data_IF_871076109384
#
_entry.id   IF_871076109384
#
_cell.length_a   1.000
_cell.length_b   1.000
_cell.length_c   1.000
_cell.angle_alpha   90.00
_cell.angle_beta   90.00
_cell.angle_gamma   90.00
#
_symmetry.space_group_name_H-M   'P 1'
#
loop_
_entity.id
_entity.type
_entity.pdbx_description
1 polymer ?
#
# COMPACT_ATOMS: atom_id res chain seq x y z
N UNK A 1 15.60 4.69 0.68
CA UNK A 1 15.55 6.03 -0.49
C UNK A 1 15.75 6.86 0.34
N UNK A 2 16.70 8.14 -0.16
CA UNK A 2 17.23 9.60 0.49
C UNK A 2 16.18 10.38 0.26
N UNK A 3 16.10 11.72 0.71
CA UNK A 3 14.57 12.46 0.32
C UNK A 3 15.82 13.16 -0.85
N UNK A 4 17.01 12.93 -1.41
CA UNK A 4 17.25 13.78 -3.21
C UNK A 4 16.45 13.15 -3.94
N UNK A 5 16.40 11.59 -3.79
CA UNK A 5 16.14 10.35 -5.05
C UNK A 5 14.95 10.56 -5.06
N UNK A 6 14.51 10.71 -3.64
CA UNK A 6 12.90 10.79 -4.10
C UNK A 6 12.27 11.80 -4.64
N UNK A 7 12.99 13.20 -4.40
CA UNK A 7 12.85 14.41 -5.19
C UNK A 7 12.70 14.29 -6.76
N UNK A 8 14.40 13.71 -7.16
CA UNK A 8 14.58 13.37 -8.62
C UNK A 8 13.32 12.26 -9.35
N UNK A 9 12.73 11.58 -8.64
CA UNK A 9 12.19 10.93 -8.88
C UNK A 9 10.57 11.32 -9.16
N UNK A 10 10.39 11.74 -8.05
CA UNK A 10 8.56 12.86 -8.19
C UNK A 10 8.62 13.73 -9.25
N UNK A 11 10.13 14.57 -9.63
CA UNK A 11 9.78 15.31 -9.92
C UNK A 11 9.90 14.84 -11.88
N UNK A 12 9.70 13.81 -12.18
CA UNK A 12 9.96 13.41 -13.22
C UNK A 12 7.92 12.98 -13.73
N UNK A 13 7.20 12.97 -12.46
CA UNK A 13 6.05 12.38 -12.54
C UNK A 13 5.11 14.01 -12.96
N UNK A 14 3.75 13.59 -14.29
CA UNK A 14 2.82 13.85 -14.41
C UNK A 14 1.97 14.50 -13.02
N UNK A 15 1.79 15.81 -12.56
CA UNK A 15 0.93 15.75 -11.54
C UNK A 15 -0.45 15.05 -11.12
N UNK A 16 -1.10 14.15 -11.98
CA UNK A 16 -2.02 13.75 -12.02
C UNK A 16 -1.67 12.25 -11.15
N UNK A 17 -0.61 12.02 -11.71
CA UNK A 17 -0.30 11.00 -10.99
C UNK A 17 -0.28 10.97 -9.07
N UNK A 18 -1.01 9.85 -8.42
CA UNK A 18 -0.74 9.72 -7.23
C UNK A 18 0.09 8.93 -7.03
N UNK A 19 0.51 9.57 -5.67
CA UNK A 19 1.57 9.04 -5.41
C UNK A 19 0.98 8.61 -3.75
N UNK A 20 1.53 7.48 -3.74
CA UNK A 20 1.30 6.16 -2.58
C UNK A 20 2.37 6.29 -1.52
N UNK A 21 2.08 6.22 -0.70
CA UNK A 21 2.81 5.87 0.58
C UNK A 21 2.84 4.48 1.25
N UNK A 22 2.91 3.68 0.73
CA UNK A 22 2.72 2.44 0.94
C UNK A 22 3.98 1.24 0.52
N UNK A 23 3.50 -0.01 0.31
CA UNK A 23 3.92 -0.80 -0.37
C UNK A 23 4.65 -2.04 0.26
N UNK A 24 5.67 -2.97 -0.12
CA UNK A 24 6.46 -3.82 0.37
C UNK A 24 6.80 -3.75 2.14
N UNK A 25 6.86 -2.23 2.46
CA UNK A 25 7.52 -2.15 3.59
C UNK A 25 6.57 -1.07 4.29
N UNK A 26 6.58 -0.81 5.83
CA UNK A 26 6.25 0.25 6.44
C UNK A 26 6.96 1.72 5.96
N UNK A 27 6.52 2.47 5.43
CA UNK A 27 7.02 3.71 5.22
C UNK A 27 7.77 4.45 6.68
N UNK A 28 7.21 4.63 7.51
CA UNK A 28 7.72 5.41 8.38
C UNK A 28 8.91 4.90 8.97
N UNK A 29 9.21 3.90 8.51
CA UNK A 29 10.41 3.17 9.17
C UNK A 29 11.87 3.53 7.96
N UNK A 30 11.48 4.68 6.83
CA UNK A 30 12.32 5.56 6.50
C UNK A 30 11.99 6.98 6.97
N UNK A 31 13.12 7.77 7.62
CA UNK A 31 13.08 8.99 8.27
C UNK A 31 12.81 9.90 7.67
N UNK A 32 13.05 10.00 6.22
CA UNK A 32 12.72 11.17 5.73
C UNK A 32 11.55 10.83 5.18
N UNK A 33 10.49 9.92 5.83
CA UNK A 33 8.84 9.82 4.88
C UNK A 33 7.96 10.94 4.62
N UNK A 34 8.08 11.80 6.12
CA UNK A 34 7.49 13.31 6.18
C UNK A 34 7.57 14.02 5.03
N UNK A 35 8.70 14.22 5.51
CA UNK A 35 9.53 15.38 4.32
C UNK A 35 9.04 14.96 2.96
N UNK A 36 9.17 14.08 2.34
CA UNK A 36 8.74 12.78 1.01
C UNK A 36 7.37 13.32 0.77
N UNK A 37 6.59 13.43 1.89
CA UNK A 37 4.70 13.10 1.88
C UNK A 37 4.82 14.90 0.95
N UNK A 38 5.11 15.37 2.20
CA UNK A 38 5.02 17.28 2.32
C UNK A 38 5.82 17.48 0.52
N UNK A 39 6.92 17.06 0.42
CA UNK A 39 7.49 17.26 -1.42
C UNK A 39 6.30 17.28 -2.09
N UNK A 40 5.63 15.86 -2.06
CA UNK A 40 5.25 15.05 -3.12
C UNK A 40 3.90 16.16 -3.28
N UNK A 41 3.22 16.64 -1.57
CA UNK A 41 2.11 17.45 -1.61
C UNK A 41 2.17 18.67 -2.63
N UNK A 42 3.52 19.44 -2.18
CA UNK A 42 4.00 20.56 -2.48
C UNK A 42 4.13 20.76 -3.78
N UNK A 43 4.54 19.51 -4.83
CA UNK A 43 4.43 19.63 -6.52
C UNK A 43 3.08 19.07 -6.58
N UNK A 44 1.89 19.29 -5.98
CA UNK A 44 0.97 19.14 -6.23
C UNK A 44 0.04 17.46 -6.75
N UNK A 45 0.62 16.96 -5.72
CA UNK A 45 0.76 15.16 -6.30
C UNK A 45 -0.67 15.29 -5.28
N UNK A 46 -1.82 14.37 -5.71
CA UNK A 46 -2.45 13.28 -5.08
C UNK A 46 -2.27 12.57 -4.38
N UNK A 47 -2.35 12.58 -2.84
CA UNK A 47 -1.18 11.78 -1.91
C UNK A 47 -2.38 10.87 -0.90
N UNK A 48 -1.97 9.69 -0.71
CA UNK A 48 -2.40 8.85 -0.31
C UNK A 48 -1.54 8.08 0.72
N UNK A 49 -1.69 7.31 1.66
CA UNK A 49 -1.04 7.17 2.87
C UNK A 49 -1.40 5.82 3.36
N UNK A 50 -0.97 4.50 3.52
CA UNK A 50 -0.79 2.93 3.80
C UNK A 50 0.05 3.07 5.14
N UNK A 51 0.25 2.96 6.44
CA UNK A 51 0.38 2.80 7.53
C UNK A 51 0.02 2.41 8.61
N UNK A 52 1.24 1.51 8.96
CA UNK A 52 0.48 0.72 10.61
C UNK A 52 1.09 1.97 11.61
N UNK A 53 1.35 3.12 11.24
CA UNK A 53 1.90 3.91 12.74
C UNK A 53 3.56 4.00 13.01
N UNK A 54 3.95 2.36 12.37
CA UNK A 54 5.38 1.85 13.24
C UNK A 54 6.67 3.22 13.08
N UNK A 55 7.22 3.61 13.67
CA UNK A 55 8.39 4.78 12.83
C UNK A 55 7.93 6.00 13.39
N UNK A 56 6.35 6.57 13.14
CA UNK A 56 5.88 7.62 13.03
C UNK A 56 6.40 8.04 14.75
N UNK A 57 6.27 9.87 14.41
CA UNK A 57 5.99 10.44 15.97
C UNK A 57 4.75 11.33 15.84
N UNK A 58 4.60 11.75 16.73
CA UNK A 58 3.82 13.11 17.07
C UNK A 58 4.04 13.62 15.95
N UNK A 59 4.95 14.02 16.14
CA UNK A 59 5.66 15.62 15.01
C UNK A 59 5.23 15.40 13.40
N UNK A 60 5.26 13.98 13.17
CA UNK A 60 5.27 13.44 11.80
C UNK A 60 3.88 13.64 11.57
N UNK A 61 3.11 13.15 12.27
CA UNK A 61 1.53 13.45 12.10
C UNK A 61 0.97 14.47 11.90
N UNK A 62 1.60 15.81 12.93
CA UNK A 62 1.44 17.04 13.11
C UNK A 62 1.73 17.86 11.75
N UNK A 63 2.35 17.51 11.57
CA UNK A 63 3.22 18.42 10.11
C UNK A 63 2.41 17.87 8.84
N UNK A 64 1.70 16.66 8.89
CA UNK A 64 0.88 16.42 7.28
C UNK A 64 -0.22 15.94 7.43
N UNK A 65 -1.16 16.07 8.64
CA UNK A 65 -2.55 16.28 9.20
C UNK A 65 -3.61 16.61 8.34
N UNK A 66 -3.12 17.88 7.52
CA UNK A 66 -3.31 19.13 7.08
C UNK A 66 -3.87 19.24 5.76
N UNK A 67 -3.10 17.80 5.09
CA UNK A 67 -3.00 17.36 3.76
C UNK A 67 -4.37 17.08 3.01
N UNK A 68 -4.87 17.74 2.55
CA UNK A 68 -6.47 17.25 1.99
C UNK A 68 -5.79 15.41 1.11
N UNK A 69 -5.98 14.69 1.87
CA UNK A 69 -5.41 12.94 1.24
C UNK A 69 -6.77 12.61 0.18
N UNK A 70 -5.96 12.26 -0.70
CA UNK A 70 -6.90 12.13 -2.11
C UNK A 70 -8.15 11.20 -1.71
N UNK A 71 -9.37 11.50 -2.18
CA UNK A 71 -10.31 10.64 -2.20
C UNK A 71 -10.37 9.06 -2.38
N UNK A 72 -11.42 8.63 -2.40
CA UNK A 72 -11.46 6.94 -2.99
C UNK A 72 -12.45 7.14 -3.48
N UNK A 73 -12.68 5.92 -4.62
CA UNK A 73 -12.91 4.81 -3.63
C UNK A 73 -12.21 4.35 -2.66
N UNK A 74 -10.97 4.49 -2.43
CA UNK A 74 -10.41 3.45 -1.17
C UNK A 74 -9.17 4.57 -0.46
N UNK A 75 -9.96 5.55 0.72
CA UNK A 75 -9.02 6.24 1.07
C UNK A 75 -7.88 6.26 1.57
N UNK A 76 -7.71 7.47 2.42
CA UNK A 76 -6.66 8.21 1.76
C UNK A 76 -5.30 8.59 2.74
N UNK A 77 -5.77 8.36 4.23
CA UNK A 77 -4.64 7.98 5.23
C UNK A 77 -5.98 6.72 5.74
N UNK A 78 -4.67 5.63 5.25
CA UNK A 78 -5.34 4.51 6.11
C UNK A 78 -4.12 4.05 7.10
N UNK A 79 -4.52 3.80 8.23
CA UNK A 79 -4.43 3.42 10.04
C UNK A 79 -4.40 1.77 10.01
N UNK A 80 -3.71 1.19 9.89
CA UNK A 80 -3.13 -0.66 10.05
C UNK A 80 -3.01 -0.35 11.10
N UNK A 81 -4.37 -0.90 11.95
CA UNK A 81 -4.17 -1.23 13.60
C UNK A 81 -3.58 -2.63 14.30
N UNK A 82 -3.26 -3.05 15.00
CA UNK A 82 -2.61 -4.37 15.23
C UNK A 82 -3.47 -4.83 15.68
N UNK A 83 -3.53 -6.58 15.24
CA UNK A 83 -4.53 -7.62 15.51
C UNK A 83 -4.09 -8.48 16.94
N UNK A 84 -5.14 -8.87 16.97
CA UNK A 84 -5.10 -9.89 18.72
C UNK A 84 -4.19 -11.21 18.36
N UNK A 85 -5.00 -11.42 17.10
CA UNK A 85 -4.07 -12.61 16.73
C UNK A 85 -2.79 -12.70 15.84
N UNK A 86 -2.27 -11.36 16.23
CA UNK A 86 -0.76 -11.14 15.77
C UNK A 86 -0.79 -11.54 13.95
N UNK A 87 -1.81 -11.37 13.36
CA UNK A 87 -1.20 -11.77 11.97
C UNK A 87 -0.38 -10.77 11.30
N UNK A 88 -0.44 -9.72 11.93
CA UNK A 88 0.10 -8.72 11.73
C UNK A 88 1.21 -8.03 12.38
N UNK A 89 1.95 -8.70 12.60
CA UNK A 89 3.36 -8.52 13.69
C UNK A 89 3.67 -7.44 14.03
N UNK A 90 2.67 -6.38 14.58
CA UNK A 90 3.65 -5.17 14.73
C UNK A 90 4.03 -4.95 16.41
N UNK A 91 4.96 -4.33 16.55
CA UNK A 91 5.79 -3.97 17.67
C UNK A 91 5.11 -2.86 18.38
N UNK A 92 3.92 -3.67 19.77
CA UNK A 92 3.26 -2.86 20.44
C UNK A 92 4.17 -2.83 21.91
N UNK A 93 4.58 -1.02 21.51
CA UNK A 93 5.36 -0.98 22.10
C UNK A 93 4.41 0.29 22.95
N UNK A 94 5.29 1.00 24.38
CA UNK A 94 4.45 2.07 24.43
C UNK A 94 4.75 3.34 23.67
N UNK A 95 5.56 3.82 23.25
CA UNK A 95 5.95 4.86 22.25
C UNK A 95 5.00 4.50 21.10
N UNK A 96 4.40 3.39 20.28
CA UNK A 96 3.76 2.88 19.51
C UNK A 96 2.26 3.70 19.99
N UNK A 97 1.83 2.96 21.24
CA UNK A 97 0.60 3.29 21.85
C UNK A 97 0.27 4.49 22.34
N UNK A 98 1.17 5.79 22.50
CA UNK A 98 1.28 6.66 22.29
C UNK A 98 0.84 7.42 20.83
N UNK A 99 1.16 6.83 20.18
CA UNK A 99 0.97 7.43 18.47
C UNK A 99 -0.16 7.40 18.04
N UNK A 100 -0.97 5.84 18.32
CA UNK A 100 -1.98 5.52 18.20
C UNK A 100 -2.86 6.30 19.10
N UNK A 101 -2.77 6.62 20.02
CA UNK A 101 -3.42 7.68 20.81
C UNK A 101 -3.70 9.03 20.58
N UNK A 102 -2.42 9.44 20.18
CA UNK A 102 -2.55 10.82 19.16
C UNK A 102 -3.75 10.95 17.78
N UNK A 103 -3.54 9.85 16.88
CA UNK A 103 -4.09 9.47 15.98
C UNK A 103 -5.68 9.38 16.71
N UNK A 104 -5.68 8.63 17.42
CA UNK A 104 -7.70 8.72 18.19
C UNK A 104 -7.94 10.11 18.50
N UNK A 105 -7.18 10.54 19.21
CA UNK A 105 -7.19 12.37 19.39
C UNK A 105 -7.78 13.20 18.16
N UNK A 106 -7.03 13.11 17.10
CA UNK A 106 -7.05 14.07 15.78
C UNK A 106 -7.64 13.63 14.65
N UNK A 107 -7.95 12.11 14.77
CA UNK A 107 -8.54 11.89 13.47
C UNK A 107 -9.79 12.26 12.82
N UNK A 108 -10.88 13.27 13.34
CA UNK A 108 -11.10 14.27 12.53
C UNK A 108 -10.98 15.58 12.04
N UNK A 109 -9.53 15.38 12.06
CA UNK A 109 -8.75 16.11 11.83
C UNK A 109 -7.70 16.13 10.66
N UNK A 110 -7.61 14.83 10.38
CA UNK A 110 -7.13 14.22 9.06
C UNK A 110 -8.06 14.01 7.73
N UNK A 111 -8.16 14.41 6.83
CA UNK A 111 -8.86 14.58 5.38
C UNK A 111 -8.52 12.77 5.28
N UNK A 112 -10.16 12.17 5.01
CA UNK A 112 -9.94 10.75 4.27
C UNK A 112 -9.40 9.89 5.22
N UNK A 113 -9.40 10.05 6.74
CA UNK A 113 -8.75 9.06 7.44
C UNK A 113 -9.73 7.91 7.61
N UNK A 114 -9.14 6.63 7.83
CA UNK A 114 -9.81 5.60 8.07
C UNK A 114 -8.65 4.67 8.87
N UNK A 115 -9.26 3.48 9.39
CA UNK A 115 -8.72 2.31 10.16
C UNK A 115 -8.75 1.09 9.19
N UNK A 116 -7.51 0.18 9.28
CA UNK A 116 -7.72 -1.22 8.68
C UNK A 116 -7.62 -2.27 9.89
N UNK A 117 -7.88 -3.61 10.33
CA UNK A 117 -7.11 -4.03 10.74
C UNK A 117 -6.99 -5.68 10.25
N UNK A 118 -5.93 -6.46 10.58
CA UNK A 118 -6.55 -8.17 9.93
C UNK A 118 -7.10 -9.05 10.72
N UNK A 119 -7.25 -8.92 11.97
CA UNK A 119 -8.12 -9.61 12.50
C UNK A 119 -9.11 -8.81 13.92
N UNK A 120 -9.30 -9.18 14.69
CA UNK A 120 -9.53 -8.53 16.13
C UNK A 120 -8.53 -7.11 16.83
N UNK A 121 -8.88 -5.65 17.01
CA UNK A 121 -8.04 -4.91 17.30
C UNK A 121 -7.59 -5.35 18.60
N UNK A 122 -6.31 -5.23 18.79
CA UNK A 122 -5.78 -5.53 19.77
C UNK A 122 -6.23 -4.84 21.22
N UNK A 123 -6.18 -5.64 22.24
CA UNK A 123 -6.37 -5.21 23.96
C UNK A 123 -5.58 -3.76 23.72
N UNK A 124 -4.41 -3.51 23.66
CA UNK A 124 -3.87 -2.37 24.70
C UNK A 124 -3.75 -0.63 23.19
N UNK A 125 -4.66 -1.07 22.05
CA UNK A 125 -5.33 0.17 21.32
C UNK A 125 -6.89 0.09 21.12
N UNK A 126 -7.32 -0.87 21.84
CA UNK A 126 -8.90 -0.89 21.77
C UNK A 126 -9.21 -0.34 22.69
N UNK A 127 -9.01 0.66 23.33
CA UNK A 127 -9.90 2.23 24.46
C UNK A 127 -9.54 3.10 23.05
N UNK A 128 -8.81 3.25 22.02
CA UNK A 128 -8.69 4.34 21.14
C UNK A 128 -9.61 4.05 19.98
N UNK A 129 -9.27 2.79 19.63
CA UNK A 129 -10.23 2.09 18.23
C UNK A 129 -10.82 1.00 18.79
N UNK A 130 -12.04 1.17 18.92
CA UNK A 130 -12.46 -0.39 19.87
C UNK A 130 -13.10 -1.26 18.57
N UNK A 131 -12.77 -0.94 17.24
CA UNK A 131 -13.25 -1.99 16.06
C UNK A 131 -12.86 -1.13 14.90
N UNK A 132 -12.79 -1.77 13.78
CA UNK A 132 -11.97 -1.52 12.52
C UNK A 132 -12.82 -2.29 11.33
N UNK A 133 -12.42 -2.29 10.47
CA UNK A 133 -12.30 -3.18 8.70
C UNK A 133 -12.06 -4.07 8.97
N UNK A 134 -12.58 -5.25 8.98
CA UNK A 134 -11.12 -6.57 8.99
C UNK A 134 -10.75 -6.63 7.34
N UNK A 135 -9.85 -7.14 6.79
CA UNK A 135 -9.58 -6.79 5.62
C UNK A 135 -8.18 -8.19 5.60
N UNK A 136 -9.36 -9.41 4.70
CA UNK A 136 -8.58 -10.90 4.59
C UNK A 136 -6.78 -9.99 3.82
N UNK A 137 -6.13 -11.12 4.01
CA UNK A 137 -4.65 -11.07 3.49
C UNK A 137 -4.89 -12.03 2.19
N UNK A 138 -4.19 -11.20 1.61
CA UNK A 138 -4.46 -11.42 0.48
C UNK A 138 -3.02 -12.07 -0.55
N UNK A 139 -3.04 -12.97 -1.25
CA UNK A 139 -1.78 -14.09 -1.41
C UNK A 139 -0.61 -12.94 -2.48
N UNK A 140 -0.99 -11.83 -2.78
CA UNK A 140 -0.26 -11.25 -3.79
C UNK A 140 0.28 -12.12 -5.25
N UNK A 141 -0.82 -12.81 -5.60
CA UNK A 141 -0.82 -13.07 -6.64
C UNK A 141 -0.17 -14.68 -6.70
N UNK A 142 -0.14 -15.14 -5.21
CA UNK A 142 0.69 -16.60 -5.13
C UNK A 142 1.90 -16.02 -4.31
N UNK A 143 2.40 -14.90 -4.76
CA UNK A 143 3.98 -14.37 -4.28
C UNK A 143 4.13 -14.85 -3.07
N UNK A 144 3.40 -14.49 -1.56
CA UNK A 144 3.18 -14.68 -0.48
C UNK A 144 2.70 -15.71 -0.15
N UNK A 145 3.52 -17.40 -0.65
CA UNK A 145 3.20 -18.63 -0.24
C UNK A 145 3.97 -18.86 0.98
N UNK A 146 3.84 -19.21 2.23
CA UNK A 146 4.15 -19.88 3.18
C UNK A 146 3.91 -19.36 4.69
N UNK A 147 4.44 -19.28 5.68
CA UNK A 147 3.85 -19.22 7.31
C UNK A 147 3.26 -18.23 7.71
N UNK A 148 3.12 -16.68 6.76
CA UNK A 148 2.19 -15.88 6.97
C UNK A 148 0.85 -15.90 6.72
N UNK A 149 0.76 -16.38 5.55
CA UNK A 149 -0.02 -15.68 4.74
C UNK A 149 -1.44 -16.40 4.35
N UNK A 150 -1.79 -17.33 3.84
CA UNK A 150 -2.95 -18.10 3.59
C UNK A 150 -2.77 -19.43 4.38
N UNK A 151 -4.09 -19.83 5.11
CA UNK A 151 -4.47 -21.06 5.07
C UNK A 151 -4.85 -21.69 3.84
N UNK A 152 -4.44 -23.09 3.18
CA UNK A 152 -4.95 -23.79 2.22
C UNK A 152 -6.43 -23.60 1.62
N UNK A 153 -7.57 -23.49 2.89
CA UNK A 153 -8.61 -23.04 2.53
C UNK A 153 -8.93 -21.83 1.97
N UNK A 154 -8.39 -20.34 2.31
CA UNK A 154 -8.40 -19.52 2.01
C UNK A 154 -7.96 -19.35 0.51
N UNK A 155 -6.85 -19.86 -0.01
CA UNK A 155 -6.37 -20.57 -1.62
C UNK A 155 -7.21 -20.99 -2.38
N UNK A 156 -8.00 -22.12 -1.86
CA UNK A 156 -9.16 -23.23 -1.97
C UNK A 156 -9.99 -21.98 -2.23
N UNK A 157 -10.58 -21.25 -1.39
CA UNK A 157 -12.01 -20.34 -1.97
C UNK A 157 -11.43 -19.44 -2.68
N UNK A 158 -10.56 -18.76 -3.10
CA UNK A 158 -10.01 -17.56 -3.76
C UNK A 158 -10.05 -18.75 -5.09
N UNK A 159 -9.92 -19.85 -5.39
CA UNK A 159 -9.95 -20.23 -6.58
C UNK A 159 -11.26 -20.95 -7.08
N UNK A 160 -12.22 -20.89 -5.61
CA UNK A 160 -13.81 -21.56 -6.43
C UNK A 160 -14.34 -19.74 -6.55
N UNK A 161 -13.83 -18.96 -5.81
CA UNK A 161 -14.24 -17.37 -6.32
C UNK A 161 -13.56 -16.84 -7.69
N UNK A 162 -12.13 -17.09 -8.01
CA UNK A 162 -12.00 -17.26 -9.51
C UNK A 162 -12.85 -18.22 -10.66
N UNK A 163 -12.97 -19.06 -10.10
CA UNK A 163 -13.92 -20.12 -11.40
C UNK A 163 -15.62 -19.67 -11.09
N UNK A 164 -16.10 -19.56 -9.67
CA UNK A 164 -17.15 -18.99 -9.70
C UNK A 164 -17.37 -17.48 -10.77
N UNK A 165 -16.61 -16.57 -10.86
CA UNK A 165 -16.92 -14.83 -11.12
C UNK A 165 -16.31 -15.70 -12.84
N UNK A 166 -15.83 -16.27 -12.46
CA UNK A 166 -14.65 -15.63 -14.35
C UNK A 166 -14.56 -17.13 -15.09
N UNK A 167 -15.45 -18.00 -14.80
CA UNK A 167 -15.28 -19.93 -15.28
C UNK A 167 -13.93 -20.42 -15.16
N UNK A 168 -14.03 -21.28 -16.23
CA UNK A 168 -12.63 -21.90 -16.15
C UNK A 168 -11.79 -21.71 -17.19
N UNK A 169 -12.09 -20.36 -17.76
CA UNK A 169 -11.36 -19.47 -18.81
C UNK A 169 -10.08 -18.61 -18.06
N UNK A 170 -8.91 -19.17 -18.23
CA UNK A 170 -7.85 -18.92 -18.02
C UNK A 170 -7.39 -17.26 -18.33
N UNK A 171 -7.52 -16.54 -17.05
CA UNK A 171 -7.16 -15.17 -17.48
C UNK A 171 -5.90 -15.16 -17.22
N UNK A 172 -5.90 -13.89 -18.65
CA UNK A 172 -4.33 -13.94 -19.21
C UNK A 172 -3.60 -12.54 -19.43
N UNK A 173 -4.50 -11.50 -18.99
CA UNK A 173 -4.39 -9.90 -19.27
C UNK A 173 -4.24 -9.58 -18.01
N UNK A 174 -3.35 -8.66 -17.86
CA UNK A 174 -3.06 -7.74 -16.81
C UNK A 174 -4.98 -6.68 -16.43
N UNK A 175 -5.03 -6.34 -15.43
CA UNK A 175 -6.02 -5.89 -14.86
C UNK A 175 -5.73 -4.21 -15.32
N UNK A 176 -7.10 -3.76 -15.68
CA UNK A 176 -7.19 -2.69 -16.20
C UNK A 176 -6.69 -1.64 -14.70
N UNK A 177 -6.77 -1.76 -13.26
CA UNK A 177 -6.90 -1.24 -12.52
C UNK A 177 -5.48 -1.09 -11.56
N UNK A 178 -4.62 -2.37 -11.59
CA UNK A 178 -3.94 -2.34 -10.64
C UNK A 178 -2.09 -2.39 -11.39
N UNK A 179 -2.18 -2.33 -13.00
CA UNK A 179 -1.17 -2.11 -14.00
C UNK A 179 -0.67 -0.29 -13.64
N UNK A 180 -1.33 0.35 -12.80
CA UNK A 180 -1.08 1.67 -12.69
C UNK A 180 -1.11 2.03 -11.60
N UNK A 181 -0.50 0.91 -10.49
CA UNK A 181 -0.27 0.72 -9.21
C UNK A 181 1.63 0.22 -8.88
N UNK A 182 1.86 0.84 -10.03
CA UNK A 182 3.45 0.53 -9.88
C UNK A 182 4.07 1.12 -8.57
N UNK A 183 5.31 0.27 -8.37
CA UNK A 183 5.82 0.56 -7.18
C UNK A 183 7.50 0.67 -7.18
N UNK A 184 7.46 1.95 -6.81
CA UNK A 184 9.31 2.32 -6.65
C UNK A 184 9.79 1.75 -5.56
N UNK A 185 10.67 1.55 -6.01
CA UNK A 185 11.94 0.75 -4.72
C UNK A 185 12.84 1.98 -4.22
N UNK A 186 13.42 1.75 -3.41
CA UNK A 186 14.74 2.57 -2.49
C UNK A 186 15.70 2.99 -4.10
N UNK A 187 16.14 2.24 -4.66
CA UNK A 187 17.29 1.94 -6.01
C UNK A 187 17.04 2.75 -6.90
N UNK A 188 15.52 3.40 -7.41
CA UNK A 188 15.28 3.80 -8.29
C UNK A 188 14.18 3.06 -9.00
N UNK A 189 14.25 1.24 -9.42
CA UNK A 189 13.60 0.61 -9.91
C UNK A 189 12.12 0.73 -9.65
N UNK A 190 10.98 0.60 -10.68
CA UNK A 190 10.27 0.12 -10.52
C UNK A 190 9.27 -0.73 -11.15
N UNK A 191 8.71 -1.44 -10.28
CA UNK A 191 7.91 -2.66 -10.36
C UNK A 191 6.55 -2.97 -11.09
N UNK A 192 6.26 -3.82 -11.52
CA UNK A 192 5.09 -3.83 -12.69
C UNK A 192 3.56 -3.24 -11.34
N UNK A 193 3.53 -3.97 -10.27
CA UNK A 193 2.67 -3.52 -9.57
C UNK A 193 2.47 -4.04 -8.46
N UNK A 194 1.79 -3.67 -7.33
CA UNK A 194 1.36 -3.65 -5.69
C UNK A 194 1.55 -5.31 -5.67
N UNK A 195 1.39 -6.35 -6.46
CA UNK A 195 1.22 -7.58 -6.51
C UNK A 195 2.50 -8.28 -7.10
N UNK A 196 3.46 -7.74 -7.49
CA UNK A 196 4.42 -8.41 -7.81
C UNK A 196 5.68 -8.37 -7.00
N UNK A 197 5.13 -8.92 -5.20
CA UNK A 197 5.83 -8.48 -4.58
C UNK A 197 7.06 -9.42 -4.58
N UNK A 198 7.83 -10.54 -5.49
CA UNK A 198 8.74 -11.29 -5.96
C UNK A 198 9.58 -9.94 -6.60
N UNK A 199 9.29 -8.96 -6.74
CA UNK A 199 10.01 -7.99 -8.23
C UNK A 199 10.73 -8.95 -8.85
N UNK A 200 9.72 -9.64 -9.55
CA UNK A 200 10.43 -10.22 -10.67
C UNK A 200 10.30 -9.35 -12.01
N UNK A 201 9.38 -8.92 -11.92
CA UNK A 201 8.92 -7.33 -13.26
C UNK A 201 9.23 -5.95 -12.96
N UNK A 202 10.48 -6.01 -13.07
CA UNK A 202 10.94 -4.32 -12.99
C UNK A 202 10.36 -3.86 -14.38
N UNK A 203 9.97 -3.10 -14.87
CA UNK A 203 9.45 -1.67 -15.87
C UNK A 203 11.14 -1.02 -16.22
N UNK A 204 11.51 -0.40 -15.29
CA UNK A 204 12.56 0.67 -15.66
C UNK A 204 13.06 1.35 -14.32
N UNK A 205 13.78 2.26 -14.14
CA UNK A 205 14.42 2.81 -13.37
C UNK A 205 14.57 4.58 -13.49
N UNK A 206 13.29 5.26 -12.43
CA UNK A 206 13.00 6.28 -12.59
C UNK A 206 14.01 7.25 -12.18
N UNK A 207 15.60 6.28 -11.55
CA UNK A 207 16.47 7.67 -11.81
C UNK A 207 17.10 7.88 -12.86
N UNK A 208 16.93 6.79 -14.03
CA UNK A 208 17.85 7.13 -15.06
C UNK A 208 16.47 7.25 -16.35
N UNK A 209 15.82 6.95 -16.32
CA UNK A 209 14.41 7.17 -17.58
C UNK A 209 13.70 8.04 -16.81
N UNK A 210 12.57 8.62 -18.27
CA UNK A 210 11.77 9.08 -17.73
C UNK A 210 10.29 8.50 -17.49
N UNK A 211 9.24 8.69 -17.04
CA UNK A 211 7.91 8.05 -16.33
C UNK A 211 7.89 7.49 -18.12
N UNK A 212 7.31 8.51 -18.87
CA UNK A 212 6.51 7.62 -19.84
C UNK A 212 7.24 6.20 -20.31
N UNK A 213 8.65 6.28 -20.21
CA UNK A 213 9.25 5.47 -21.08
C UNK A 213 9.16 4.45 -20.26
N UNK A 214 8.72 3.85 -18.73
CA UNK A 214 8.68 3.16 -17.95
C UNK A 214 7.17 2.62 -17.59
N UNK A 215 6.51 2.84 -18.14
CA UNK A 215 4.85 2.58 -17.92
C UNK A 215 4.47 1.45 -19.32
N UNK A 216 4.35 0.57 -18.68
CA UNK A 216 3.95 -0.91 -19.97
C UNK A 216 2.74 -0.06 -20.89
N UNK A 217 3.54 -0.12 -21.95
CA UNK A 217 2.07 -0.86 -22.74
C UNK A 217 0.68 -1.21 -22.14
N UNK A 218 -0.42 -0.48 -22.84
CA UNK A 218 -1.34 -1.05 -22.72
C UNK A 218 -1.50 -2.10 -23.76
N UNK A 219 -1.96 -3.99 -22.51
CA UNK A 219 -2.46 -4.97 -23.12
C UNK A 219 -1.15 -6.01 -22.93
N UNK A 220 0.20 -5.52 -22.31
CA UNK A 220 0.79 -6.38 -22.01
C UNK A 220 0.97 -7.53 -20.75
N UNK A 221 0.75 -8.83 -21.29
CA UNK A 221 0.34 -9.81 -20.49
C UNK A 221 1.35 -10.30 -19.37
N UNK A 222 1.46 -10.96 -18.61
CA UNK A 222 2.51 -10.79 -17.40
C UNK A 222 1.83 -12.28 -16.66
N UNK A 223 3.04 -13.13 -16.52
CA UNK A 223 2.29 -14.80 -15.81
C UNK A 223 2.15 -14.24 -14.48
N UNK A 224 2.63 -13.19 -13.77
CA UNK A 224 2.22 -12.87 -12.50
C UNK A 224 0.57 -12.72 -12.80
N UNK A 225 -0.38 -12.02 -14.20
CA UNK A 225 -1.25 -12.07 -13.98
C UNK A 225 -2.10 -13.15 -14.13
N UNK A 226 -1.77 -14.10 -14.22
CA UNK A 226 -2.46 -15.59 -14.27
C UNK A 226 -2.65 -16.22 -13.09
N UNK A 227 -2.13 -15.84 -12.23
CA UNK A 227 -2.13 -16.17 -10.40
C UNK A 227 -3.07 -15.06 -10.11
N UNK A 228 -3.29 -13.88 -10.54
CA UNK A 228 -4.05 -12.92 -10.02
C UNK A 228 -5.20 -12.91 -9.82
N UNK A 229 -6.07 -12.21 -8.36
CA UNK A 229 -7.08 -12.11 -8.38
C UNK A 229 -7.46 -10.80 -9.02
N UNK A 230 -6.94 -10.03 -9.53
CA UNK A 230 -7.34 -9.21 -10.00
C UNK A 230 -7.63 -8.58 -11.90
N UNK A 231 -6.62 -10.04 -12.30
CA UNK A 231 -6.74 -10.29 -13.75
C UNK A 231 -8.24 -10.54 -14.21
N UNK A 232 -7.98 -9.57 -15.50
CA UNK A 232 -9.33 -9.25 -16.55
C UNK A 232 -8.99 -10.05 -17.60
N UNK A 233 -10.16 -10.99 -18.08
CA UNK A 233 -10.26 -11.65 -19.46
C UNK A 233 -9.56 -10.57 -20.54
N UNK A 234 -8.95 -10.69 -21.34
CA UNK A 234 -8.41 -10.35 -22.70
C UNK A 234 -8.99 -9.43 -23.45
#
# INVERSE_FOLDING_TARGET
MTLDNFKKAVDKLPQEVRVTFAGFTEPWLNKNCTDMVLYAHEKGHPISIFTTGIGMSIEDIERIKHIPFAGNPNGCFTLHLPDQERKAKHPITKRYIEVIEHFGKIQNQIHNFTTMCMGTVHEDVRHVFDSAPVYDMWSRAGNLVGEMIMKPELLERKAEWKIANHGEKQMTCGCLEKMYHNVMLPNGDVSLCCMDYGLKHILGNLYEQDYEDIVPENNQCFELCRLCENAVEP
#
